data_IF_769179479263
#
_entry.id   IF_769179479263
#
_cell.length_a   1.000
_cell.length_b   1.000
_cell.length_c   1.000
_cell.angle_alpha   90.00
_cell.angle_beta   90.00
_cell.angle_gamma   90.00
#
_symmetry.space_group_name_H-M   'P 1'
#
loop_
_entity.id
_entity.type
_entity.pdbx_description
1 polymer ?
#
# COMPACT_ATOMS: atom_id res chain seq x y z
N UNK A 1 -5.39 -16.71 -1.48
CA UNK A 1 -3.80 -16.43 -1.76
C UNK A 1 -2.90 -17.01 -0.74
N UNK A 2 -2.10 -18.23 -0.81
CA UNK A 2 -0.90 -18.28 0.12
C UNK A 2 0.02 -18.04 0.10
N UNK A 3 0.76 -17.24 1.28
CA UNK A 3 2.14 -16.43 1.67
C UNK A 3 2.85 -17.80 1.70
N UNK A 4 3.32 -18.25 0.73
CA UNK A 4 4.82 -18.99 1.31
C UNK A 4 6.01 -18.22 1.61
N UNK A 5 6.97 -18.71 2.38
CA UNK A 5 8.30 -18.53 2.82
C UNK A 5 9.12 -18.57 1.57
N UNK A 6 9.88 -17.56 0.72
CA UNK A 6 10.51 -18.06 -0.60
C UNK A 6 11.54 -16.83 -0.88
N UNK A 7 12.31 -16.84 -1.82
CA UNK A 7 13.19 -16.08 -2.71
C UNK A 7 12.74 -15.02 -3.59
N UNK A 8 12.31 -14.14 -3.08
CA UNK A 8 11.72 -13.21 -4.16
C UNK A 8 12.49 -13.15 -5.73
N UNK A 9 11.96 -13.56 -6.64
CA UNK A 9 12.76 -12.96 -8.20
C UNK A 9 13.26 -11.94 -8.32
N UNK A 10 12.93 -11.03 -7.69
CA UNK A 10 13.36 -9.74 -8.09
C UNK A 10 14.33 -8.89 -7.26
N UNK A 11 14.37 -9.28 -6.13
CA UNK A 11 14.67 -8.87 -4.81
C UNK A 11 15.96 -9.37 -4.00
N UNK A 12 15.42 -10.90 -5.06
CA UNK A 12 16.28 -12.17 -3.72
C UNK A 12 17.07 -12.28 -2.67
N UNK A 13 15.91 -11.63 -2.16
CA UNK A 13 15.61 -11.77 -0.48
C UNK A 13 15.16 -13.03 -0.25
N UNK A 14 15.14 -14.27 0.97
CA UNK A 14 14.22 -15.00 1.24
C UNK A 14 13.09 -14.18 2.34
N UNK A 15 11.99 -14.24 1.71
CA UNK A 15 10.90 -13.62 2.19
C UNK A 15 9.35 -13.89 1.99
N UNK A 16 8.53 -13.24 3.20
CA UNK A 16 7.20 -13.80 2.63
C UNK A 16 6.22 -13.41 1.12
N UNK A 17 6.64 -14.14 0.33
CA UNK A 17 6.34 -13.96 -1.61
C UNK A 17 4.65 -14.18 -1.77
N UNK A 18 4.16 -13.85 -3.26
CA UNK A 18 3.26 -13.72 -3.28
C UNK A 18 3.04 -14.46 -5.17
N UNK A 19 2.64 -15.20 -5.10
CA UNK A 19 3.06 -16.63 -6.15
C UNK A 19 2.00 -15.39 -7.60
N UNK A 20 2.50 -15.10 -8.76
CA UNK A 20 1.89 -14.08 -9.68
C UNK A 20 2.40 -15.51 -10.90
N UNK A 21 0.87 -16.13 -11.78
CA UNK A 21 1.07 -16.49 -12.96
C UNK A 21 0.67 -15.50 -14.17
N UNK A 22 1.68 -15.43 -15.21
CA UNK A 22 1.49 -15.03 -16.60
C UNK A 22 1.81 -15.90 -17.60
N UNK A 23 1.07 -16.56 -18.04
CA UNK A 23 1.11 -17.72 -19.20
C UNK A 23 2.13 -18.85 -18.97
N UNK A 24 2.86 -18.75 -19.34
CA UNK A 24 3.88 -19.64 -18.44
C UNK A 24 4.62 -19.57 -17.68
N UNK A 25 4.90 -18.13 -17.28
CA UNK A 25 5.53 -17.80 -16.41
C UNK A 25 5.45 -17.72 -15.15
N UNK A 26 5.95 -18.43 -14.08
CA UNK A 26 5.60 -18.25 -12.97
C UNK A 26 6.66 -16.98 -11.96
N UNK A 27 6.07 -16.57 -10.89
CA UNK A 27 6.54 -14.89 -10.38
C UNK A 27 6.32 -15.13 -9.22
N UNK A 28 7.30 -15.42 -8.28
CA UNK A 28 7.74 -15.49 -6.99
C UNK A 28 7.96 -13.63 -6.21
N UNK A 29 7.13 -13.02 -5.59
CA UNK A 29 7.18 -11.52 -5.69
C UNK A 29 6.96 -11.31 -3.98
N UNK A 30 7.63 -10.94 -3.57
CA UNK A 30 7.42 -10.21 -2.04
C UNK A 30 6.53 -9.14 -2.11
N UNK A 31 5.74 -8.77 -1.18
CA UNK A 31 4.90 -7.84 -1.44
C UNK A 31 5.30 -6.21 -1.84
N UNK A 32 6.57 -5.80 -1.66
CA UNK A 32 6.78 -4.61 -1.94
C UNK A 32 7.47 -4.74 -3.59
N UNK A 33 7.89 -5.63 -3.88
CA UNK A 33 8.28 -5.90 -5.56
C UNK A 33 6.94 -5.98 -6.13
N UNK A 34 6.14 -6.57 -5.27
CA UNK A 34 4.61 -6.73 -6.35
C UNK A 34 4.02 -5.59 -6.71
N UNK A 35 4.19 -4.67 -5.62
CA UNK A 35 3.42 -3.41 -5.83
C UNK A 35 4.22 -2.01 -6.40
N UNK A 36 5.28 -2.28 -6.33
CA UNK A 36 6.55 -1.51 -7.71
C UNK A 36 6.46 -2.17 -8.97
N UNK A 37 6.44 -3.23 -8.99
CA UNK A 37 6.31 -4.03 -10.61
C UNK A 37 4.55 -4.02 -11.22
N UNK A 38 3.62 -2.87 -10.61
CA UNK A 38 2.00 -3.46 -10.67
C UNK A 38 2.07 -4.17 -10.44
N UNK A 39 1.98 -5.27 -9.85
CA UNK A 39 1.30 -6.94 -9.96
C UNK A 39 0.26 -7.03 -8.77
N UNK A 40 0.97 -6.46 -7.73
CA UNK A 40 -0.25 -6.03 -6.45
C UNK A 40 -0.47 -4.21 -6.73
N UNK A 41 -2.16 -4.08 -6.81
CA UNK A 41 -2.67 -2.86 -6.78
C UNK A 41 -3.12 -3.17 -5.52
N UNK A 42 -2.72 -1.88 -4.16
CA UNK A 42 -3.52 -1.96 -3.00
C UNK A 42 -4.69 -0.87 -3.59
N UNK A 43 -5.58 -1.23 -3.49
CA UNK A 43 -6.75 -0.26 -3.62
C UNK A 43 -6.50 0.58 -2.31
N UNK A 44 -6.10 1.62 -2.61
CA UNK A 44 -6.43 2.78 -1.02
C UNK A 44 -7.64 2.41 -0.60
N UNK A 45 -7.34 2.64 1.18
CA UNK A 45 -8.94 2.09 1.20
C UNK A 45 -9.26 3.57 1.09
N UNK A 46 -10.93 3.72 0.97
CA UNK A 46 -11.21 4.92 1.10
C UNK A 46 -10.96 5.72 2.26
N UNK A 47 -10.07 6.23 2.66
CA UNK A 47 -9.65 6.73 4.14
C UNK A 47 -9.30 7.79 3.19
N UNK A 48 -9.16 8.53 2.48
CA UNK A 48 -8.51 9.68 1.99
C UNK A 48 -9.70 10.55 1.46
N UNK A 49 -11.19 10.18 1.99
CA UNK A 49 -12.12 11.12 1.67
C UNK A 49 -12.93 11.49 3.41
N UNK A 50 -12.48 10.89 4.26
CA UNK A 50 -12.43 11.79 5.68
C UNK A 50 -11.84 12.97 6.59
N UNK A 51 -10.66 12.73 5.60
CA UNK A 51 -9.38 13.67 6.54
C UNK A 51 -9.34 14.63 6.25
N UNK A 52 -9.92 15.22 5.09
CA UNK A 52 -9.74 16.83 4.51
C UNK A 52 -10.93 17.46 5.45
N UNK A 53 -12.12 16.88 6.07
CA UNK A 53 -13.45 17.68 6.83
C UNK A 53 -12.74 18.15 8.27
N UNK A 54 -12.01 16.70 8.49
CA UNK A 54 -11.29 17.07 10.10
C UNK A 54 -10.21 17.90 10.08
N UNK A 55 -9.55 18.20 9.08
CA UNK A 55 -8.70 19.36 9.17
C UNK A 55 -9.41 20.66 9.23
N UNK A 56 -10.17 20.90 8.43
CA UNK A 56 -11.08 22.19 8.68
C UNK A 56 -11.29 22.33 9.36
N UNK A 57 -12.19 21.38 10.36
CA UNK A 57 -12.80 21.80 11.70
C UNK A 57 -11.50 22.07 12.42
N UNK A 58 -10.49 21.89 12.92
CA UNK A 58 -9.48 22.16 13.60
C UNK A 58 -8.70 23.63 13.37
N UNK A 59 -8.52 23.76 11.96
CA UNK A 59 -8.59 24.80 11.54
C UNK A 59 -9.19 26.29 11.79
N UNK A 60 -10.62 25.60 11.95
CA UNK A 60 -11.40 27.29 12.40
C UNK A 60 -11.29 27.33 14.36
N UNK A 61 -11.43 25.79 15.22
CA UNK A 61 -11.15 26.26 16.20
C UNK A 61 -9.83 27.02 16.20
N UNK A 62 -8.43 26.97 15.60
CA UNK A 62 -7.27 27.71 16.59
C UNK A 62 -7.87 28.95 15.98
N UNK A 63 -8.50 29.51 14.56
CA UNK A 63 -8.20 31.54 14.41
C UNK A 63 -9.37 31.52 15.67
N UNK A 64 -10.47 30.67 15.88
CA UNK A 64 -11.16 31.51 17.26
C UNK A 64 -10.37 31.57 18.47
N UNK A 65 -9.30 30.91 18.53
CA UNK A 65 -8.43 30.45 20.11
C UNK A 65 -7.59 31.91 20.01
N UNK A 66 -7.16 32.41 18.76
CA UNK A 66 -5.96 32.88 18.49
C UNK A 66 -6.55 34.43 18.31
N UNK A 67 -7.57 34.57 18.24
CA UNK A 67 -8.16 36.16 18.35
C UNK A 67 -7.64 37.31 17.31
N UNK A 68 -7.94 36.73 16.07
CA UNK A 68 -8.05 37.44 14.80
C UNK A 68 -9.77 37.19 14.49
#
# INVERSE_FOLDING_TARGET
>A
MSIYFERCDLCRDYRPVLTFREGRTVLNLCLRCAYLTGKLKFSTPAVATEKEDKLSKISRVLDEITGK
#
